data_IF_756774430768
#
_entry.id   IF_756774430768
#
_cell.length_a   1.000
_cell.length_b   1.000
_cell.length_c   1.000
_cell.angle_alpha   90.00
_cell.angle_beta   90.00
_cell.angle_gamma   90.00
#
_symmetry.space_group_name_H-M   'P 1'
#
loop_
_entity.id
_entity.type
_entity.pdbx_description
1 polymer ?
2 non-polymer ?
3 non-polymer ?
4 water ?
#
# COMPACT_ATOMS: atom_id res chain seq x y z
N UNK A 1 18.70 15.38 17.24
CA UNK A 1 18.17 15.27 15.85
C UNK A 1 16.74 14.77 15.86
N UNK A 2 16.04 14.91 14.73
CA UNK A 2 14.59 14.71 14.70
C UNK A 2 14.18 13.28 14.38
N UNK A 3 13.21 12.78 15.14
CA UNK A 3 12.63 11.45 14.93
C UNK A 3 11.17 11.62 14.53
N UNK A 4 10.82 11.18 13.32
CA UNK A 4 9.44 11.23 12.87
C UNK A 4 8.71 9.92 13.04
N UNK A 5 7.63 9.94 13.81
CA UNK A 5 6.79 8.76 14.00
C UNK A 5 5.57 8.87 13.10
N UNK A 6 5.65 8.23 11.93
CA UNK A 6 4.57 8.31 10.93
C UNK A 6 3.52 7.23 11.13
N UNK A 7 2.30 7.66 11.46
CA UNK A 7 1.18 6.74 11.63
C UNK A 7 0.64 6.27 10.28
N UNK A 8 0.29 4.99 10.21
CA UNK A 8 -0.15 4.38 8.97
C UNK A 8 -1.66 4.42 8.78
N UNK A 9 -2.39 4.41 9.89
CA UNK A 9 -3.85 4.36 9.84
C UNK A 9 -4.46 5.75 9.70
N UNK A 10 -5.56 5.83 8.95
CA UNK A 10 -6.35 7.06 8.87
C UNK A 10 -7.82 6.80 9.22
N UNK A 11 -8.10 5.61 9.75
CA UNK A 11 -9.46 5.26 10.15
C UNK A 11 -9.93 6.19 11.27
N UNK A 12 -11.23 6.48 11.29
CA UNK A 12 -11.79 7.43 12.25
C UNK A 12 -11.57 6.97 13.69
N UNK A 13 -11.99 5.74 14.00
CA UNK A 13 -11.66 5.13 15.27
C UNK A 13 -10.56 4.10 15.04
N UNK A 14 -9.42 4.28 15.71
CA UNK A 14 -8.23 3.50 15.39
C UNK A 14 -7.26 3.36 16.57
N UNK A 15 -6.41 2.33 16.50
CA UNK A 15 -5.44 2.02 17.54
C UNK A 15 -4.12 2.77 17.35
N UNK A 16 -3.86 3.22 16.12
CA UNK A 16 -2.56 3.74 15.74
C UNK A 16 -1.96 4.77 16.71
N UNK A 17 -2.76 5.74 17.16
CA UNK A 17 -2.29 6.76 18.10
C UNK A 17 -1.76 6.17 19.40
N UNK A 18 -2.43 5.15 19.91
CA UNK A 18 -1.99 4.47 21.14
C UNK A 18 -0.62 3.82 20.97
N UNK A 19 -0.36 3.23 19.80
CA UNK A 19 0.93 2.62 19.54
C UNK A 19 2.00 3.69 19.33
N UNK A 20 1.64 4.73 18.58
CA UNK A 20 2.55 5.84 18.31
C UNK A 20 2.92 6.56 19.60
N UNK A 21 1.95 6.63 20.52
CA UNK A 21 2.16 7.26 21.82
C UNK A 21 3.12 6.43 22.65
N UNK A 22 2.99 5.10 22.57
CA UNK A 22 3.87 4.19 23.30
C UNK A 22 5.30 4.32 22.79
N UNK A 23 5.45 4.41 21.47
CA UNK A 23 6.79 4.51 20.86
C UNK A 23 7.45 5.84 21.24
N UNK A 24 6.66 6.91 21.23
CA UNK A 24 7.17 8.24 21.56
C UNK A 24 7.67 8.27 23.00
N UNK A 25 6.84 7.79 23.91
CA UNK A 25 7.12 7.86 25.34
C UNK A 25 8.17 6.83 25.76
N UNK A 26 8.39 5.83 24.93
CA UNK A 26 9.45 4.85 25.16
C UNK A 26 10.82 5.45 24.84
N UNK A 27 10.88 6.24 23.77
CA UNK A 27 12.11 6.90 23.37
C UNK A 27 12.44 8.04 24.33
N UNK A 28 11.40 8.72 24.79
CA UNK A 28 11.55 9.91 25.63
C UNK A 28 12.12 9.57 27.00
N UNK A 29 11.57 8.53 27.62
CA UNK A 29 11.98 8.11 28.95
C UNK A 29 13.22 7.22 28.94
N UNK A 30 13.78 7.01 27.75
CA UNK A 30 14.94 6.13 27.60
C UNK A 30 16.18 6.75 28.23
N UNK A 31 16.90 5.95 29.00
CA UNK A 31 18.05 6.43 29.76
C UNK A 31 19.25 6.75 28.87
N UNK A 32 19.54 5.89 27.92
CA UNK A 32 20.58 6.16 26.93
C UNK A 32 20.27 7.44 26.17
N UNK A 33 19.02 7.60 25.77
CA UNK A 33 18.62 8.64 24.82
C UNK A 33 18.22 9.99 25.41
N UNK A 34 18.14 10.10 26.73
CA UNK A 34 17.77 11.39 27.34
C UNK A 34 18.83 12.47 27.10
N UNK A 35 20.05 12.04 26.80
CA UNK A 35 21.19 12.95 26.65
C UNK A 35 21.29 13.51 25.24
N UNK A 36 20.92 12.68 24.26
CA UNK A 36 21.09 13.01 22.84
C UNK A 36 19.97 13.95 22.36
N UNK A 37 19.27 14.56 23.32
CA UNK A 37 18.01 15.28 23.07
C UNK A 37 17.52 15.21 21.64
N UNK A 38 16.87 14.09 21.34
CA UNK A 38 16.11 13.92 20.11
C UNK A 38 14.82 14.72 20.22
N UNK A 39 14.42 15.36 19.12
CA UNK A 39 13.10 15.97 19.06
C UNK A 39 12.17 15.03 18.31
N UNK A 40 10.97 14.83 18.84
CA UNK A 40 10.05 13.84 18.31
C UNK A 40 8.82 14.50 17.70
N UNK A 41 8.42 14.04 16.52
CA UNK A 41 7.20 14.50 15.87
C UNK A 41 6.35 13.32 15.48
N UNK A 42 5.11 13.28 16.00
CA UNK A 42 4.15 12.29 15.54
C UNK A 42 3.42 12.85 14.32
N UNK A 43 3.52 12.15 13.20
CA UNK A 43 2.92 12.57 11.94
C UNK A 43 1.61 11.83 11.71
N UNK A 44 0.53 12.60 11.55
CA UNK A 44 -0.79 12.03 11.32
C UNK A 44 -1.18 12.23 9.86
N UNK A 45 -1.31 11.12 9.12
CA UNK A 45 -1.64 11.19 7.69
C UNK A 45 -3.12 11.48 7.46
N UNK A 46 -3.94 11.24 8.48
CA UNK A 46 -5.34 11.65 8.46
C UNK A 46 -5.41 13.17 8.36
N UNK A 47 -4.48 13.83 9.03
CA UNK A 47 -4.44 15.29 9.08
C UNK A 47 -3.79 15.89 7.84
N UNK A 48 -2.74 15.24 7.34
CA UNK A 48 -2.06 15.72 6.14
C UNK A 48 -3.01 15.60 4.95
N UNK A 49 -3.78 14.52 4.93
CA UNK A 49 -4.83 14.29 3.94
C UNK A 49 -4.31 14.43 2.51
N UNK A 50 -3.16 13.83 2.25
CA UNK A 50 -2.58 13.75 0.92
C UNK A 50 -3.56 13.07 -0.03
N UNK A 51 -4.01 13.78 -1.06
CA UNK A 51 -4.99 13.22 -2.00
C UNK A 51 -4.54 11.91 -2.64
N UNK A 52 -5.50 11.06 -2.99
CA UNK A 52 -5.22 9.81 -3.68
C UNK A 52 -5.25 10.02 -5.18
N UNK A 53 -6.27 10.73 -5.65
CA UNK A 53 -6.54 10.83 -7.08
C UNK A 53 -6.05 12.12 -7.76
N UNK A 54 -5.80 13.17 -6.97
CA UNK A 54 -5.30 14.42 -7.53
C UNK A 54 -3.80 14.57 -7.31
N UNK A 55 -3.07 14.74 -8.40
CA UNK A 55 -1.62 14.89 -8.35
C UNK A 55 -1.15 15.64 -9.61
N UNK A 56 -0.65 16.87 -9.40
CA UNK A 56 -0.27 17.73 -10.52
C UNK A 56 1.02 17.28 -11.22
N UNK A 57 1.87 16.56 -10.50
CA UNK A 57 3.12 16.06 -11.08
C UNK A 57 2.87 14.91 -12.05
N UNK A 58 3.48 14.98 -13.23
CA UNK A 58 3.45 13.86 -14.16
C UNK A 58 4.84 13.21 -14.30
N UNK A 59 5.84 13.78 -13.63
CA UNK A 59 7.13 13.14 -13.51
C UNK A 59 7.13 12.17 -12.33
N UNK A 60 7.87 11.08 -12.48
CA UNK A 60 8.11 10.13 -11.40
C UNK A 60 8.89 10.83 -10.29
N UNK A 61 8.51 10.61 -9.04
CA UNK A 61 9.18 11.27 -7.90
C UNK A 61 10.68 11.00 -7.82
N UNK A 62 11.13 9.85 -8.31
CA UNK A 62 12.55 9.56 -8.42
C UNK A 62 13.23 10.53 -9.39
N UNK A 63 12.50 10.95 -10.41
CA UNK A 63 13.00 11.93 -11.38
C UNK A 63 13.09 13.34 -10.79
N UNK A 64 12.50 13.54 -9.61
CA UNK A 64 12.51 14.83 -8.94
C UNK A 64 13.67 14.87 -7.94
N UNK A 65 14.58 15.83 -8.12
CA UNK A 65 15.78 15.91 -7.29
C UNK A 65 15.60 16.80 -6.05
N UNK A 66 14.72 17.79 -6.12
CA UNK A 66 14.44 18.65 -4.96
C UNK A 66 12.97 19.04 -4.83
N UNK A 67 12.65 19.69 -3.70
CA UNK A 67 11.27 20.06 -3.38
C UNK A 67 10.63 21.07 -4.34
N UNK A 68 11.43 22.00 -4.85
CA UNK A 68 10.90 23.05 -5.72
C UNK A 68 10.57 22.53 -7.12
N UNK A 69 11.05 21.33 -7.43
CA UNK A 69 10.80 20.71 -8.72
C UNK A 69 9.41 20.07 -8.81
N UNK A 70 8.75 19.89 -7.67
CA UNK A 70 7.40 19.33 -7.65
C UNK A 70 6.38 20.35 -8.12
N UNK A 71 5.61 19.99 -9.15
CA UNK A 71 4.49 20.80 -9.62
C UNK A 71 3.37 20.90 -8.60
N UNK A 72 3.26 19.90 -7.72
CA UNK A 72 2.15 19.80 -6.79
C UNK A 72 2.50 20.41 -5.43
N UNK A 73 1.64 21.30 -4.96
CA UNK A 73 1.90 22.05 -3.71
C UNK A 73 1.71 21.20 -2.46
N UNK A 74 0.70 20.32 -2.46
CA UNK A 74 0.47 19.43 -1.32
C UNK A 74 1.64 18.46 -1.17
N UNK A 75 2.23 18.06 -2.29
CA UNK A 75 3.43 17.22 -2.27
C UNK A 75 4.61 17.99 -1.68
N UNK A 76 4.75 19.25 -2.09
CA UNK A 76 5.88 20.07 -1.63
C UNK A 76 5.83 20.23 -0.12
N UNK A 77 4.63 20.42 0.42
CA UNK A 77 4.43 20.56 1.86
C UNK A 77 4.77 19.26 2.60
N UNK A 78 4.35 18.14 2.02
CA UNK A 78 4.64 16.81 2.59
C UNK A 78 6.13 16.49 2.43
N UNK A 79 6.74 17.04 1.38
CA UNK A 79 8.16 16.89 1.14
C UNK A 79 9.00 17.56 2.22
N UNK A 80 8.54 18.71 2.70
CA UNK A 80 9.27 19.47 3.70
C UNK A 80 9.27 18.72 5.03
N UNK A 81 8.07 18.34 5.47
CA UNK A 81 7.88 17.59 6.70
C UNK A 81 8.83 16.39 6.79
N UNK A 82 8.88 15.60 5.72
CA UNK A 82 9.66 14.36 5.70
C UNK A 82 11.16 14.62 5.58
N UNK A 83 11.52 15.66 4.83
CA UNK A 83 12.92 16.05 4.68
C UNK A 83 13.54 16.47 6.00
N UNK A 84 12.72 17.04 6.88
CA UNK A 84 13.17 17.52 8.18
C UNK A 84 13.38 16.39 9.19
N UNK A 85 13.09 15.17 8.78
CA UNK A 85 13.25 14.01 9.65
C UNK A 85 14.61 13.34 9.44
N UNK A 86 15.26 13.01 10.54
CA UNK A 86 16.55 12.33 10.50
C UNK A 86 16.36 10.82 10.68
N UNK A 87 15.41 10.43 11.52
CA UNK A 87 15.06 9.03 11.71
C UNK A 87 13.55 8.87 11.62
N UNK A 88 13.11 7.81 10.96
CA UNK A 88 11.68 7.58 10.75
C UNK A 88 11.25 6.25 11.37
N UNK A 89 10.21 6.30 12.20
CA UNK A 89 9.59 5.12 12.76
C UNK A 89 8.17 5.00 12.22
N UNK A 90 7.98 4.09 11.26
CA UNK A 90 6.65 3.83 10.72
C UNK A 90 5.85 2.99 11.71
N UNK A 91 4.77 3.56 12.22
CA UNK A 91 3.86 2.84 13.10
C UNK A 91 2.60 2.53 12.29
N UNK A 92 2.42 1.25 11.96
CA UNK A 92 1.42 0.86 10.97
C UNK A 92 0.63 -0.38 11.35
N UNK A 93 -0.65 -0.40 11.00
CA UNK A 93 -1.47 -1.59 11.12
C UNK A 93 -1.23 -2.51 9.93
N UNK A 94 -1.80 -3.72 9.98
CA UNK A 94 -1.77 -4.63 8.85
C UNK A 94 -3.18 -4.82 8.33
N UNK A 95 -3.40 -4.46 7.06
CA UNK A 95 -4.67 -4.72 6.41
C UNK A 95 -4.51 -5.81 5.36
N UNK A 96 -5.15 -6.96 5.59
CA UNK A 96 -5.12 -8.07 4.66
C UNK A 96 -3.70 -8.46 4.27
N UNK A 97 -2.86 -8.66 5.29
CA UNK A 97 -1.49 -9.13 5.11
C UNK A 97 -0.62 -8.12 4.36
N UNK A 98 -1.01 -6.85 4.42
CA UNK A 98 -0.29 -5.80 3.71
C UNK A 98 -0.31 -4.47 4.45
N UNK A 99 0.28 -3.46 3.83
CA UNK A 99 0.31 -2.13 4.44
C UNK A 99 -0.91 -1.31 4.01
N UNK A 100 -1.31 -0.36 4.85
CA UNK A 100 -2.47 0.49 4.55
C UNK A 100 -2.22 1.40 3.34
N UNK A 101 -3.28 1.71 2.61
CA UNK A 101 -3.18 2.51 1.39
C UNK A 101 -2.77 3.96 1.67
N UNK A 102 -3.18 4.48 2.82
CA UNK A 102 -2.85 5.85 3.19
C UNK A 102 -1.34 6.00 3.36
N UNK A 103 -0.72 4.99 3.95
CA UNK A 103 0.71 5.00 4.17
C UNK A 103 1.49 4.83 2.86
N UNK A 104 1.03 3.90 2.02
CA UNK A 104 1.68 3.65 0.73
C UNK A 104 1.55 4.85 -0.20
N UNK A 105 0.40 5.52 -0.14
CA UNK A 105 0.16 6.71 -0.95
C UNK A 105 1.14 7.83 -0.60
N UNK A 106 1.32 8.04 0.70
CA UNK A 106 2.20 9.09 1.19
C UNK A 106 3.67 8.76 0.92
N UNK A 107 4.03 7.49 1.07
CA UNK A 107 5.39 7.05 0.79
C UNK A 107 5.74 7.24 -0.68
N UNK A 108 4.79 6.92 -1.56
CA UNK A 108 5.04 6.91 -3.00
C UNK A 108 5.08 8.32 -3.60
N UNK A 109 4.59 9.30 -2.85
CA UNK A 109 4.55 10.69 -3.33
C UNK A 109 5.93 11.33 -3.35
N UNK A 110 6.86 10.71 -2.61
CA UNK A 110 8.19 11.35 -2.45
C UNK A 110 9.23 10.36 -2.81
N UNK A 111 10.49 10.82 -2.89
CA UNK A 111 11.56 9.87 -3.14
C UNK A 111 12.88 10.26 -2.49
N UNK A 112 13.47 11.38 -2.90
CA UNK A 112 14.81 11.79 -2.45
C UNK A 112 14.79 12.09 -0.97
N UNK A 113 13.60 12.36 -0.44
CA UNK A 113 13.42 12.68 0.97
C UNK A 113 13.55 11.46 1.88
N UNK A 114 13.52 10.27 1.28
CA UNK A 114 13.65 9.01 2.02
C UNK A 114 15.08 8.48 2.02
N UNK A 115 15.86 8.85 1.00
CA UNK A 115 17.16 8.23 0.75
C UNK A 115 18.07 8.19 1.98
N UNK A 116 18.63 7.02 2.24
CA UNK A 116 19.63 6.82 3.28
C UNK A 116 19.18 7.01 4.72
N UNK A 117 17.93 7.42 4.92
CA UNK A 117 17.45 7.68 6.28
C UNK A 117 17.09 6.38 6.98
N UNK A 118 17.49 6.24 8.24
CA UNK A 118 17.18 5.03 9.01
C UNK A 118 15.68 4.90 9.25
N UNK A 119 15.13 3.71 9.04
CA UNK A 119 13.70 3.48 9.20
C UNK A 119 13.42 2.24 10.04
N UNK A 120 12.61 2.41 11.08
CA UNK A 120 12.18 1.33 11.94
C UNK A 120 10.69 1.11 11.73
N UNK A 121 10.29 -0.11 11.40
CA UNK A 121 8.89 -0.43 11.19
C UNK A 121 8.29 -1.09 12.43
N UNK A 122 7.43 -0.36 13.12
CA UNK A 122 6.66 -0.91 14.22
C UNK A 122 5.25 -1.25 13.73
N UNK A 123 5.03 -2.51 13.41
CA UNK A 123 3.73 -2.96 12.95
C UNK A 123 2.90 -3.44 14.14
N UNK A 124 1.60 -3.63 13.94
CA UNK A 124 0.74 -4.19 14.96
C UNK A 124 -0.49 -4.87 14.35
N UNK A 125 -1.03 -5.83 15.08
CA UNK A 125 -2.17 -6.59 14.61
C UNK A 125 -2.43 -7.78 15.53
N UNK A 126 -3.37 -8.64 15.13
CA UNK A 126 -3.65 -9.84 15.90
C UNK A 126 -2.40 -10.64 16.18
N UNK A 127 -1.57 -10.83 15.17
CA UNK A 127 -0.31 -11.53 15.31
C UNK A 127 0.90 -10.62 15.04
N UNK A 128 0.81 -9.38 15.51
CA UNK A 128 1.91 -8.43 15.41
C UNK A 128 1.98 -7.66 14.11
N UNK A 129 1.12 -8.01 13.16
CA UNK A 129 1.15 -7.38 11.85
C UNK A 129 2.43 -7.70 11.11
N UNK A 130 2.90 -8.94 11.27
CA UNK A 130 4.19 -9.38 10.74
C UNK A 130 4.26 -9.34 9.22
N UNK A 131 3.15 -9.66 8.56
CA UNK A 131 3.12 -9.75 7.11
C UNK A 131 3.17 -8.35 6.47
N UNK A 132 2.58 -7.37 7.12
CA UNK A 132 2.69 -5.98 6.70
C UNK A 132 4.11 -5.48 6.94
N UNK A 133 4.67 -5.80 8.10
CA UNK A 133 6.03 -5.41 8.45
C UNK A 133 7.02 -5.89 7.40
N UNK A 134 6.91 -7.17 7.05
CA UNK A 134 7.73 -7.79 6.03
C UNK A 134 7.64 -7.03 4.70
N UNK A 135 6.42 -6.73 4.29
CA UNK A 135 6.18 -6.08 3.01
C UNK A 135 6.66 -4.62 2.96
N UNK A 136 6.44 -3.89 4.05
CA UNK A 136 6.80 -2.48 4.10
C UNK A 136 8.31 -2.30 4.16
N UNK A 137 8.99 -3.23 4.81
CA UNK A 137 10.44 -3.19 4.89
C UNK A 137 11.04 -3.25 3.50
N UNK A 138 10.42 -4.06 2.62
CA UNK A 138 10.87 -4.19 1.24
C UNK A 138 10.64 -2.92 0.43
N UNK A 139 9.55 -2.22 0.72
CA UNK A 139 9.26 -0.95 0.05
C UNK A 139 10.29 0.09 0.48
N UNK A 140 10.67 0.05 1.76
CA UNK A 140 11.68 0.96 2.28
C UNK A 140 13.05 0.66 1.66
N UNK A 141 13.32 -0.63 1.42
CA UNK A 141 14.55 -1.05 0.74
C UNK A 141 14.60 -0.50 -0.67
N UNK A 142 13.45 -0.52 -1.36
CA UNK A 142 13.33 0.01 -2.71
C UNK A 142 13.58 1.51 -2.76
N UNK A 143 13.28 2.20 -1.66
CA UNK A 143 13.56 3.62 -1.54
C UNK A 143 14.98 3.85 -1.05
N UNK A 144 15.74 2.76 -0.93
CA UNK A 144 17.12 2.80 -0.46
C UNK A 144 17.25 3.45 0.90
N UNK A 145 16.27 3.19 1.78
CA UNK A 145 16.35 3.63 3.16
C UNK A 145 17.23 2.67 3.94
N UNK A 146 17.78 3.15 5.05
CA UNK A 146 18.56 2.30 5.95
C UNK A 146 17.61 1.61 6.92
N UNK A 147 17.13 0.43 6.54
CA UNK A 147 16.12 -0.27 7.32
C UNK A 147 16.75 -0.90 8.58
N UNK A 148 16.54 -0.23 9.71
CA UNK A 148 17.08 -0.65 10.99
C UNK A 148 16.56 -2.01 11.42
N UNK A 149 15.28 -2.23 11.23
CA UNK A 149 14.62 -3.42 11.74
C UNK A 149 13.11 -3.27 11.75
N UNK A 150 12.43 -4.27 12.29
CA UNK A 150 10.99 -4.24 12.43
C UNK A 150 10.55 -4.95 13.69
N UNK A 151 9.67 -4.29 14.46
CA UNK A 151 9.10 -4.90 15.65
C UNK A 151 7.61 -5.12 15.46
N UNK A 152 7.15 -6.31 15.80
CA UNK A 152 5.76 -6.69 15.60
C UNK A 152 5.03 -6.73 16.94
N UNK A 153 4.00 -5.90 17.06
CA UNK A 153 3.30 -5.69 18.34
C UNK A 153 1.90 -6.32 18.31
N UNK A 154 1.70 -7.34 19.14
CA UNK A 154 0.41 -8.02 19.20
C UNK A 154 -0.63 -7.20 19.95
N UNK A 155 -1.80 -7.01 19.34
CA UNK A 155 -2.94 -6.37 20.00
C UNK A 155 -4.18 -7.26 19.90
N UNK A 156 -5.14 -7.04 20.79
CA UNK A 156 -6.47 -7.66 20.66
C UNK A 156 -7.31 -6.93 19.63
N UNK A 157 -7.46 -7.54 18.45
CA UNK A 157 -8.22 -6.92 17.37
C UNK A 157 -9.67 -6.69 17.80
N UNK A 158 -10.22 -5.52 17.43
CA UNK A 158 -11.61 -5.21 17.69
C UNK A 158 -11.85 -4.38 18.93
N UNK A 159 -10.84 -4.25 19.79
CA UNK A 159 -10.99 -3.50 21.04
C UNK A 159 -10.29 -2.14 20.98
N UNK A 160 -11.06 -1.11 20.61
CA UNK A 160 -10.58 0.26 20.74
C UNK A 160 -11.40 0.96 21.83
N UNK A 161 -10.71 1.58 22.79
CA UNK A 161 -9.25 1.65 22.82
C UNK A 161 -8.70 0.39 23.45
N UNK A 162 -7.37 0.25 23.50
CA UNK A 162 -6.76 -0.94 24.09
C UNK A 162 -7.11 -1.01 25.57
N UNK A 163 -7.36 -2.22 26.06
CA UNK A 163 -7.58 -2.45 27.50
C UNK A 163 -6.49 -1.82 28.36
N UNK A 164 -6.85 -1.46 29.58
CA UNK A 164 -5.89 -0.94 30.55
C UNK A 164 -4.74 -1.92 30.75
N UNK A 165 -5.06 -3.21 30.75
CA UNK A 165 -4.10 -4.24 31.12
C UNK A 165 -3.11 -4.65 30.01
N UNK A 166 -3.41 -4.31 28.76
CA UNK A 166 -2.48 -4.61 27.67
C UNK A 166 -1.53 -3.46 27.36
N UNK A 167 -1.93 -2.24 27.69
CA UNK A 167 -1.09 -1.06 27.45
C UNK A 167 0.29 -1.18 28.11
N UNK A 168 0.35 -1.55 29.39
CA UNK A 168 1.64 -1.85 30.04
C UNK A 168 2.46 -2.92 29.33
N UNK A 169 1.80 -3.91 28.72
CA UNK A 169 2.49 -5.05 28.11
C UNK A 169 3.03 -4.77 26.71
N UNK A 170 2.78 -3.57 26.19
CA UNK A 170 3.43 -3.09 24.97
C UNK A 170 4.93 -2.96 25.21
N UNK A 171 5.29 -2.70 26.46
CA UNK A 171 6.67 -2.39 26.82
C UNK A 171 7.61 -3.60 26.83
N UNK A 172 7.12 -4.75 26.39
CA UNK A 172 8.01 -5.90 26.16
C UNK A 172 8.97 -5.60 25.01
N UNK A 173 8.59 -4.63 24.17
CA UNK A 173 9.37 -4.27 22.99
C UNK A 173 10.32 -3.11 23.24
N UNK A 174 10.34 -2.58 24.46
CA UNK A 174 11.20 -1.46 24.81
C UNK A 174 12.67 -1.67 24.48
N UNK A 175 13.21 -2.82 24.86
CA UNK A 175 14.65 -3.08 24.71
C UNK A 175 15.09 -3.09 23.25
N UNK A 176 14.29 -3.72 22.39
CA UNK A 176 14.66 -3.86 20.98
C UNK A 176 14.53 -2.52 20.25
N UNK A 177 13.45 -1.80 20.51
CA UNK A 177 13.26 -0.49 19.89
C UNK A 177 14.40 0.44 20.27
N UNK A 178 14.82 0.38 21.54
CA UNK A 178 15.83 1.29 22.06
C UNK A 178 17.25 0.90 21.66
N UNK A 179 17.55 -0.40 21.63
CA UNK A 179 18.86 -0.86 21.19
C UNK A 179 19.05 -0.57 19.71
N UNK A 180 17.96 -0.65 18.95
CA UNK A 180 18.01 -0.38 17.52
C UNK A 180 18.16 1.10 17.22
N UNK A 181 17.38 1.94 17.92
CA UNK A 181 17.43 3.37 17.73
C UNK A 181 18.74 3.97 18.21
N UNK A 182 19.25 3.47 19.34
CA UNK A 182 20.46 4.01 19.95
C UNK A 182 21.71 3.76 19.11
N UNK A 183 21.87 2.53 18.64
CA UNK A 183 23.05 2.16 17.85
C UNK A 183 23.06 2.86 16.50
N UNK A 184 21.91 3.36 16.07
CA UNK A 184 21.82 4.15 14.86
C UNK A 184 22.29 5.59 15.11
N UNK A 185 21.99 6.11 16.29
CA UNK A 185 22.38 7.46 16.66
C UNK A 185 23.86 7.48 17.02
N UNK B 2 -17.74 -13.74 -17.39
CA UNK B 2 -17.68 -12.41 -16.73
C UNK B 2 -16.29 -12.19 -16.13
N UNK B 3 -15.46 -11.42 -16.82
CA UNK B 3 -14.06 -11.26 -16.45
C UNK B 3 -13.70 -9.79 -16.31
N UNK B 4 -13.23 -9.40 -15.12
CA UNK B 4 -12.95 -8.02 -14.80
C UNK B 4 -11.46 -7.72 -14.77
N UNK B 5 -11.04 -6.75 -15.58
CA UNK B 5 -9.65 -6.31 -15.58
C UNK B 5 -9.51 -5.03 -14.76
N UNK B 6 -9.10 -5.19 -13.50
CA UNK B 6 -9.02 -4.07 -12.57
C UNK B 6 -7.68 -3.34 -12.68
N UNK B 7 -7.75 -2.09 -13.13
CA UNK B 7 -6.56 -1.25 -13.25
C UNK B 7 -6.15 -0.74 -11.87
N UNK B 8 -4.85 -0.77 -11.59
CA UNK B 8 -4.33 -0.37 -10.29
C UNK B 8 -3.88 1.07 -10.23
N UNK B 9 -3.47 1.62 -11.37
CA UNK B 9 -3.00 3.00 -11.44
C UNK B 9 -4.17 3.97 -11.57
N UNK B 10 -4.10 5.08 -10.83
CA UNK B 10 -5.05 6.18 -11.01
C UNK B 10 -4.33 7.47 -11.37
N UNK B 11 -3.09 7.35 -11.82
CA UNK B 11 -2.31 8.52 -12.26
C UNK B 11 -2.95 9.10 -13.51
N UNK B 12 -2.84 10.42 -13.67
CA UNK B 12 -3.48 11.11 -14.80
C UNK B 12 -2.92 10.65 -16.14
N UNK B 13 -1.60 10.70 -16.27
CA UNK B 13 -0.89 10.16 -17.41
C UNK B 13 -0.33 8.80 -17.00
N UNK B 14 -0.88 7.72 -17.56
CA UNK B 14 -0.56 6.38 -17.07
C UNK B 14 -0.48 5.32 -18.19
N UNK B 15 0.36 4.31 -17.95
CA UNK B 15 0.55 3.19 -18.87
C UNK B 15 -0.54 2.13 -18.70
N UNK B 16 -1.25 2.17 -17.58
CA UNK B 16 -2.12 1.07 -17.17
C UNK B 16 -3.20 0.67 -18.18
N UNK B 17 -3.93 1.63 -18.74
CA UNK B 17 -5.00 1.32 -19.69
C UNK B 17 -4.50 0.59 -20.95
N UNK B 18 -3.26 0.85 -21.35
CA UNK B 18 -2.67 0.15 -22.48
C UNK B 18 -2.41 -1.33 -22.18
N UNK B 19 -1.96 -1.62 -20.96
CA UNK B 19 -1.72 -3.00 -20.55
C UNK B 19 -3.05 -3.73 -20.39
N UNK B 20 -4.04 -3.03 -19.85
CA UNK B 20 -5.38 -3.58 -19.72
C UNK B 20 -5.95 -3.88 -21.10
N UNK B 21 -5.61 -3.03 -22.07
CA UNK B 21 -6.02 -3.24 -23.45
C UNK B 21 -5.31 -4.45 -24.05
N UNK B 22 -4.04 -4.61 -23.73
CA UNK B 22 -3.26 -5.75 -24.20
C UNK B 22 -3.85 -7.05 -23.66
N UNK B 23 -4.15 -7.07 -22.37
CA UNK B 23 -4.76 -8.23 -21.73
C UNK B 23 -6.16 -8.52 -22.30
N UNK B 24 -6.92 -7.48 -22.58
CA UNK B 24 -8.27 -7.64 -23.09
C UNK B 24 -8.26 -8.27 -24.48
N UNK B 25 -7.55 -7.64 -25.41
CA UNK B 25 -7.47 -8.12 -26.78
C UNK B 25 -6.69 -9.43 -26.89
N UNK B 26 -5.88 -9.73 -25.88
CA UNK B 26 -5.17 -11.00 -25.83
C UNK B 26 -6.17 -12.12 -25.57
N UNK B 27 -7.11 -11.86 -24.67
CA UNK B 27 -8.16 -12.82 -24.36
C UNK B 27 -9.07 -13.06 -25.56
N UNK B 28 -9.63 -11.97 -26.10
CA UNK B 28 -10.65 -12.08 -27.13
C UNK B 28 -10.10 -12.28 -28.55
N UNK B 29 -8.82 -12.61 -28.65
CA UNK B 29 -8.23 -12.97 -29.94
C UNK B 29 -7.77 -14.43 -29.97
N UNK B 30 -8.28 -15.24 -29.04
CA UNK B 30 -8.04 -16.68 -29.04
C UNK B 30 -9.02 -17.36 -29.99
N UNK B 39 -16.51 -12.29 -21.84
CA UNK B 39 -17.30 -11.11 -21.50
C UNK B 39 -16.51 -10.21 -20.53
N UNK B 40 -15.83 -9.21 -21.08
CA UNK B 40 -14.86 -8.43 -20.32
C UNK B 40 -15.43 -7.12 -19.77
N UNK B 41 -14.83 -6.65 -18.68
CA UNK B 41 -15.12 -5.33 -18.14
C UNK B 41 -13.85 -4.70 -17.56
N UNK B 42 -13.36 -3.64 -18.19
CA UNK B 42 -12.20 -2.92 -17.70
C UNK B 42 -12.62 -1.93 -16.62
N UNK B 43 -12.30 -2.28 -15.36
CA UNK B 43 -12.63 -1.44 -14.21
C UNK B 43 -11.56 -0.37 -14.00
N UNK B 44 -11.98 0.87 -13.92
CA UNK B 44 -11.07 1.99 -13.69
C UNK B 44 -11.30 2.60 -12.31
N UNK B 45 -10.31 2.48 -11.43
CA UNK B 45 -10.43 2.97 -10.05
C UNK B 45 -10.42 4.49 -9.96
N UNK B 46 -9.92 5.16 -10.99
CA UNK B 46 -10.06 6.61 -11.11
C UNK B 46 -11.54 6.96 -11.13
N UNK B 47 -12.29 6.23 -11.96
CA UNK B 47 -13.71 6.48 -12.16
C UNK B 47 -14.56 5.99 -10.98
N UNK B 48 -14.19 4.86 -10.41
CA UNK B 48 -14.87 4.34 -9.23
C UNK B 48 -14.65 5.31 -8.07
N UNK B 49 -13.42 5.79 -7.93
CA UNK B 49 -13.10 6.88 -7.02
C UNK B 49 -13.48 6.62 -5.56
N UNK B 50 -13.16 5.44 -5.06
CA UNK B 50 -13.35 5.12 -3.65
C UNK B 50 -12.44 6.00 -2.80
N UNK B 51 -13.00 6.70 -1.81
CA UNK B 51 -12.21 7.64 -1.00
C UNK B 51 -11.17 6.96 -0.12
N UNK B 52 -10.05 7.64 0.10
CA UNK B 52 -8.99 7.14 0.95
C UNK B 52 -9.32 7.39 2.42
N UNK B 53 -9.87 8.56 2.70
CA UNK B 53 -10.06 9.03 4.07
C UNK B 53 -11.52 9.00 4.54
N UNK B 54 -12.46 9.11 3.61
CA UNK B 54 -13.87 9.26 3.95
C UNK B 54 -14.57 7.92 4.19
N UNK B 55 -14.56 7.45 5.44
CA UNK B 55 -15.28 6.23 5.78
C UNK B 55 -16.43 6.49 6.76
N UNK B 56 -17.65 6.26 6.29
CA UNK B 56 -18.81 6.18 7.16
C UNK B 56 -18.64 4.95 8.05
N UNK B 57 -18.29 3.85 7.41
CA UNK B 57 -18.12 2.55 8.07
C UNK B 57 -17.07 2.56 9.17
N UNK B 58 -17.50 2.23 10.38
CA UNK B 58 -16.59 1.89 11.47
C UNK B 58 -16.35 0.38 11.47
N UNK B 59 -17.21 -0.36 10.77
CA UNK B 59 -17.11 -1.82 10.72
C UNK B 59 -16.01 -2.28 9.78
N UNK B 60 -15.15 -3.15 10.30
CA UNK B 60 -14.15 -3.85 9.51
C UNK B 60 -14.87 -4.73 8.49
N UNK B 61 -14.50 -4.65 7.22
CA UNK B 61 -15.18 -5.42 6.16
C UNK B 61 -15.26 -6.94 6.36
N UNK B 62 -14.36 -7.50 7.17
CA UNK B 62 -14.41 -8.94 7.47
C UNK B 62 -15.61 -9.26 8.36
N UNK B 63 -16.04 -8.29 9.16
CA UNK B 63 -17.23 -8.44 10.01
C UNK B 63 -18.52 -8.36 9.20
N UNK B 64 -18.42 -7.85 7.97
CA UNK B 64 -19.60 -7.61 7.15
C UNK B 64 -19.99 -8.87 6.39
N UNK B 65 -21.23 -9.30 6.58
CA UNK B 65 -21.72 -10.55 6.03
C UNK B 65 -22.41 -10.33 4.68
N UNK B 66 -22.97 -9.15 4.47
CA UNK B 66 -23.63 -8.81 3.21
C UNK B 66 -23.49 -7.33 2.85
N UNK B 67 -23.58 -7.04 1.56
CA UNK B 67 -23.41 -5.68 1.03
C UNK B 67 -24.23 -4.63 1.78
N UNK B 68 -25.39 -5.03 2.29
CA UNK B 68 -26.30 -4.10 2.94
C UNK B 68 -25.69 -3.45 4.19
N UNK B 69 -24.96 -4.24 4.97
CA UNK B 69 -24.34 -3.78 6.21
C UNK B 69 -23.36 -2.61 6.00
N UNK B 70 -22.78 -2.50 4.81
CA UNK B 70 -21.91 -1.37 4.50
C UNK B 70 -22.68 -0.06 4.66
N UNK B 71 -22.21 0.81 5.55
CA UNK B 71 -22.80 2.14 5.70
C UNK B 71 -22.42 3.08 4.55
N UNK B 72 -21.55 2.63 3.66
CA UNK B 72 -21.05 3.49 2.59
C UNK B 72 -21.65 3.15 1.23
N UNK B 73 -22.23 4.16 0.59
CA UNK B 73 -22.90 3.98 -0.70
C UNK B 73 -21.93 3.58 -1.81
N UNK B 74 -20.80 4.27 -1.86
CA UNK B 74 -19.77 4.00 -2.86
C UNK B 74 -19.17 2.61 -2.69
N UNK B 75 -19.17 2.12 -1.46
CA UNK B 75 -18.68 0.77 -1.16
C UNK B 75 -19.66 -0.30 -1.63
N UNK B 76 -20.95 -0.05 -1.43
CA UNK B 76 -21.98 -1.01 -1.82
C UNK B 76 -21.96 -1.25 -3.31
N UNK B 77 -21.83 -0.17 -4.08
CA UNK B 77 -21.73 -0.27 -5.54
C UNK B 77 -20.45 -0.98 -5.95
N UNK B 78 -19.36 -0.68 -5.24
CA UNK B 78 -18.07 -1.31 -5.50
C UNK B 78 -18.16 -2.81 -5.22
N UNK B 79 -18.86 -3.17 -4.14
CA UNK B 79 -19.14 -4.56 -3.83
C UNK B 79 -19.94 -5.21 -4.95
N UNK B 80 -21.03 -4.55 -5.35
CA UNK B 80 -21.85 -5.00 -6.47
C UNK B 80 -20.98 -5.41 -7.66
N UNK B 81 -20.17 -4.46 -8.13
CA UNK B 81 -19.31 -4.69 -9.29
C UNK B 81 -18.40 -5.89 -9.09
N UNK B 82 -17.72 -5.93 -7.94
CA UNK B 82 -16.72 -6.96 -7.66
C UNK B 82 -17.34 -8.33 -7.43
N UNK B 83 -18.40 -8.39 -6.62
CA UNK B 83 -19.06 -9.64 -6.29
C UNK B 83 -19.66 -10.33 -7.51
N UNK B 84 -20.04 -9.54 -8.51
CA UNK B 84 -20.61 -10.05 -9.75
C UNK B 84 -19.62 -10.88 -10.55
N UNK B 85 -18.36 -10.45 -10.55
CA UNK B 85 -17.33 -11.02 -11.44
C UNK B 85 -17.11 -12.53 -11.27
N UNK B 86 -16.57 -13.15 -12.30
CA UNK B 86 -16.22 -14.57 -12.28
C UNK B 86 -14.71 -14.75 -12.15
N UNK B 87 -13.96 -14.08 -13.01
CA UNK B 87 -12.50 -14.08 -12.95
C UNK B 87 -12.01 -12.64 -12.89
N UNK B 88 -10.96 -12.40 -12.11
CA UNK B 88 -10.40 -11.07 -11.96
C UNK B 88 -8.94 -11.05 -12.42
N UNK B 89 -8.59 -10.08 -13.25
CA UNK B 89 -7.20 -9.88 -13.67
C UNK B 89 -6.73 -8.51 -13.22
N UNK B 90 -5.89 -8.49 -12.18
CA UNK B 90 -5.33 -7.25 -11.68
C UNK B 90 -4.19 -6.77 -12.58
N UNK B 91 -4.44 -5.69 -13.32
CA UNK B 91 -3.41 -5.06 -14.12
C UNK B 91 -2.85 -3.89 -13.33
N UNK B 92 -1.63 -4.04 -12.84
CA UNK B 92 -1.08 -3.11 -11.87
C UNK B 92 0.39 -2.78 -12.14
N UNK B 93 0.77 -1.53 -11.91
CA UNK B 93 2.17 -1.12 -11.96
C UNK B 93 2.85 -1.47 -10.65
N UNK B 94 4.18 -1.37 -10.62
CA UNK B 94 4.92 -1.53 -9.38
C UNK B 94 5.46 -0.18 -8.91
N UNK B 95 5.02 0.27 -7.74
CA UNK B 95 5.53 1.49 -7.13
C UNK B 95 6.45 1.15 -5.96
N UNK B 96 7.73 1.44 -6.11
CA UNK B 96 8.73 1.19 -5.07
C UNK B 96 8.65 -0.22 -4.50
N UNK B 97 8.74 -1.22 -5.38
CA UNK B 97 8.76 -2.63 -5.01
C UNK B 97 7.47 -3.06 -4.31
N UNK B 98 6.38 -2.34 -4.56
CA UNK B 98 5.10 -2.64 -3.94
C UNK B 98 3.94 -2.30 -4.83
N UNK B 99 2.73 -2.46 -4.31
CA UNK B 99 1.51 -2.21 -5.08
C UNK B 99 1.01 -0.78 -4.84
N UNK B 100 0.31 -0.24 -5.83
CA UNK B 100 -0.23 1.14 -5.72
C UNK B 100 -1.30 1.27 -4.65
N UNK B 101 -1.36 2.45 -4.03
CA UNK B 101 -2.27 2.72 -2.94
C UNK B 101 -3.74 2.65 -3.36
N UNK B 102 -4.02 3.10 -4.58
CA UNK B 102 -5.38 3.12 -5.10
C UNK B 102 -5.97 1.71 -5.19
N UNK B 103 -5.13 0.75 -5.55
CA UNK B 103 -5.55 -0.63 -5.67
C UNK B 103 -5.72 -1.30 -4.30
N UNK B 104 -4.81 -1.00 -3.38
CA UNK B 104 -4.88 -1.55 -2.02
C UNK B 104 -6.08 -0.98 -1.27
N UNK B 105 -6.39 0.30 -1.52
CA UNK B 105 -7.53 0.95 -0.90
C UNK B 105 -8.83 0.31 -1.33
N UNK B 106 -8.94 0.02 -2.63
CA UNK B 106 -10.14 -0.61 -3.18
C UNK B 106 -10.29 -2.03 -2.66
N UNK B 107 -9.18 -2.75 -2.59
CA UNK B 107 -9.20 -4.14 -2.12
C UNK B 107 -9.61 -4.22 -0.66
N UNK B 108 -9.10 -3.29 0.14
CA UNK B 108 -9.27 -3.33 1.59
C UNK B 108 -10.67 -2.92 2.03
N UNK B 109 -11.40 -2.25 1.14
CA UNK B 109 -12.76 -1.81 1.44
C UNK B 109 -13.75 -2.98 1.45
N UNK B 110 -13.39 -4.07 0.77
CA UNK B 110 -14.23 -5.26 0.73
C UNK B 110 -13.52 -6.45 1.36
N UNK B 111 -14.26 -7.51 1.65
CA UNK B 111 -13.68 -8.74 2.18
C UNK B 111 -14.35 -10.00 1.64
N UNK B 112 -15.63 -10.20 1.97
CA UNK B 112 -16.32 -11.45 1.66
C UNK B 112 -16.50 -11.67 0.15
N UNK B 113 -16.45 -10.57 -0.61
CA UNK B 113 -16.62 -10.62 -2.06
C UNK B 113 -15.42 -11.26 -2.77
N UNK B 114 -14.25 -11.22 -2.14
CA UNK B 114 -13.04 -11.79 -2.73
C UNK B 114 -12.94 -13.30 -2.51
N UNK B 115 -13.63 -13.82 -1.49
CA UNK B 115 -13.50 -15.22 -1.10
C UNK B 115 -13.70 -16.20 -2.26
N UNK B 116 -12.65 -16.94 -2.60
CA UNK B 116 -12.73 -18.04 -3.53
C UNK B 116 -12.65 -17.64 -5.00
N UNK B 117 -12.76 -16.35 -5.27
CA UNK B 117 -12.70 -15.85 -6.65
C UNK B 117 -11.31 -16.07 -7.22
N UNK B 118 -11.23 -16.60 -8.45
CA UNK B 118 -9.95 -16.73 -9.14
C UNK B 118 -9.38 -15.36 -9.46
N UNK B 119 -8.07 -15.20 -9.32
CA UNK B 119 -7.42 -13.92 -9.55
C UNK B 119 -6.04 -14.11 -10.15
N UNK B 120 -5.81 -13.46 -11.27
CA UNK B 120 -4.51 -13.46 -11.92
C UNK B 120 -3.96 -12.04 -11.85
N UNK B 121 -2.68 -11.91 -11.52
CA UNK B 121 -2.05 -10.61 -11.40
C UNK B 121 -1.11 -10.37 -12.56
N UNK B 122 -1.46 -9.43 -13.43
CA UNK B 122 -0.58 -9.01 -14.50
C UNK B 122 0.09 -7.69 -14.12
N UNK B 123 1.30 -7.79 -13.61
CA UNK B 123 2.06 -6.62 -13.19
C UNK B 123 2.92 -6.11 -14.36
N UNK B 124 3.41 -4.89 -14.23
CA UNK B 124 4.34 -4.35 -15.21
C UNK B 124 5.29 -3.32 -14.59
N UNK B 125 6.41 -3.10 -15.26
CA UNK B 125 7.43 -2.20 -14.79
C UNK B 125 8.68 -2.34 -15.64
N UNK B 126 9.77 -1.71 -15.22
CA UNK B 126 11.02 -1.83 -15.94
C UNK B 126 11.46 -3.28 -16.09
N UNK B 127 11.20 -4.09 -15.06
CA UNK B 127 11.52 -5.52 -15.11
C UNK B 127 10.28 -6.39 -14.88
N UNK B 128 9.11 -5.87 -15.25
CA UNK B 128 7.88 -6.63 -15.18
C UNK B 128 7.07 -6.42 -13.91
N UNK B 129 7.62 -5.67 -12.98
CA UNK B 129 6.97 -5.42 -11.70
C UNK B 129 6.70 -6.70 -10.93
N UNK B 130 7.72 -7.55 -10.83
CA UNK B 130 7.58 -8.86 -10.19
C UNK B 130 7.42 -8.76 -8.67
N UNK B 131 8.08 -7.76 -8.08
CA UNK B 131 8.02 -7.57 -6.63
C UNK B 131 6.63 -7.16 -6.18
N UNK B 132 6.02 -6.24 -6.92
CA UNK B 132 4.64 -5.84 -6.70
C UNK B 132 3.73 -7.06 -6.88
N UNK B 133 4.02 -7.85 -7.91
CA UNK B 133 3.24 -9.04 -8.21
C UNK B 133 3.26 -10.04 -7.06
N UNK B 134 4.42 -10.23 -6.44
CA UNK B 134 4.56 -11.13 -5.31
C UNK B 134 3.81 -10.59 -4.10
N UNK B 135 4.01 -9.30 -3.83
CA UNK B 135 3.41 -8.66 -2.67
C UNK B 135 1.88 -8.65 -2.76
N UNK B 136 1.36 -8.42 -3.95
CA UNK B 136 -0.09 -8.38 -4.16
C UNK B 136 -0.69 -9.77 -4.07
N UNK B 137 0.03 -10.77 -4.56
CA UNK B 137 -0.42 -12.16 -4.48
C UNK B 137 -0.55 -12.59 -3.02
N UNK B 138 0.35 -12.12 -2.17
CA UNK B 138 0.31 -12.42 -0.74
C UNK B 138 -0.93 -11.80 -0.10
N UNK B 139 -1.28 -10.59 -0.51
CA UNK B 139 -2.48 -9.92 -0.02
C UNK B 139 -3.72 -10.67 -0.50
N UNK B 140 -3.69 -11.11 -1.75
CA UNK B 140 -4.78 -11.88 -2.35
C UNK B 140 -4.96 -13.21 -1.61
N UNK B 141 -3.85 -13.85 -1.27
CA UNK B 141 -3.87 -15.07 -0.46
C UNK B 141 -4.58 -14.81 0.87
N UNK B 142 -4.30 -13.65 1.47
CA UNK B 142 -4.88 -13.26 2.73
C UNK B 142 -6.38 -13.04 2.66
N UNK B 143 -6.86 -12.68 1.47
CA UNK B 143 -8.29 -12.49 1.24
C UNK B 143 -8.93 -13.80 0.77
N UNK B 144 -8.15 -14.87 0.84
CA UNK B 144 -8.60 -16.22 0.50
C UNK B 144 -9.09 -16.33 -0.95
N UNK B 145 -8.42 -15.61 -1.85
CA UNK B 145 -8.71 -15.68 -3.27
C UNK B 145 -8.01 -16.89 -3.87
N UNK B 146 -8.59 -17.46 -4.92
CA UNK B 146 -7.95 -18.54 -5.66
C UNK B 146 -6.94 -17.96 -6.64
N UNK B 147 -5.71 -17.79 -6.17
CA UNK B 147 -4.68 -17.09 -6.95
C UNK B 147 -4.09 -17.99 -8.03
N UNK B 148 -4.53 -17.76 -9.26
CA UNK B 148 -4.03 -18.48 -10.43
C UNK B 148 -2.50 -18.38 -10.51
N UNK B 149 -2.00 -17.16 -10.42
CA UNK B 149 -0.58 -16.90 -10.56
C UNK B 149 -0.33 -15.46 -10.96
N UNK B 150 0.82 -15.18 -11.56
CA UNK B 150 1.13 -13.84 -12.01
C UNK B 150 2.12 -13.78 -13.17
N UNK B 151 1.98 -12.73 -13.97
CA UNK B 151 2.77 -12.57 -15.18
C UNK B 151 3.37 -11.17 -15.20
N UNK B 152 4.70 -11.10 -15.28
CA UNK B 152 5.42 -9.83 -15.22
C UNK B 152 5.73 -9.32 -16.62
N UNK B 153 5.18 -8.17 -16.96
CA UNK B 153 5.28 -7.59 -18.30
C UNK B 153 6.24 -6.41 -18.30
N UNK B 154 7.39 -6.57 -18.95
CA UNK B 154 8.40 -5.52 -18.99
C UNK B 154 7.97 -4.38 -19.92
N UNK B 155 8.18 -3.15 -19.48
CA UNK B 155 7.92 -1.97 -20.27
C UNK B 155 9.12 -1.03 -20.23
N UNK B 156 9.23 -0.16 -21.22
CA UNK B 156 10.13 1.00 -21.10
C UNK B 156 9.49 1.99 -20.15
N UNK B 157 10.28 2.61 -19.29
CA UNK B 157 9.74 3.45 -18.24
C UNK B 157 10.02 4.93 -18.53
N UNK B 158 8.98 5.75 -18.41
CA UNK B 158 9.11 7.18 -18.64
C UNK B 158 8.44 7.67 -19.91
N UNK B 159 8.06 6.75 -20.79
CA UNK B 159 7.44 7.12 -22.06
C UNK B 159 5.96 6.73 -22.10
N UNK B 160 5.09 7.74 -22.01
CA UNK B 160 3.65 7.53 -22.08
C UNK B 160 3.00 8.46 -23.12
N UNK B 161 2.15 7.91 -23.98
CA UNK B 161 1.92 6.46 -24.10
C UNK B 161 3.17 5.70 -24.57
N UNK B 162 3.12 4.38 -24.43
CA UNK B 162 4.25 3.51 -24.79
C UNK B 162 4.73 3.77 -26.21
N UNK B 163 6.03 3.61 -26.44
CA UNK B 163 6.55 3.57 -27.81
C UNK B 163 5.76 2.55 -28.62
N UNK B 164 5.31 2.93 -29.81
CA UNK B 164 4.42 2.09 -30.60
C UNK B 164 5.05 0.75 -30.99
N UNK B 165 6.37 0.72 -31.13
CA UNK B 165 7.06 -0.52 -31.49
C UNK B 165 7.04 -1.57 -30.36
N UNK B 166 6.75 -1.15 -29.13
CA UNK B 166 6.75 -2.04 -27.98
C UNK B 166 5.41 -2.77 -27.80
N UNK B 167 4.33 -2.18 -28.28
CA UNK B 167 3.00 -2.74 -28.06
C UNK B 167 2.82 -4.15 -28.64
N UNK B 168 3.27 -4.38 -29.87
CA UNK B 168 3.21 -5.73 -30.47
C UNK B 168 4.02 -6.76 -29.69
N UNK B 169 5.17 -6.35 -29.18
CA UNK B 169 6.10 -7.26 -28.53
C UNK B 169 5.70 -7.54 -27.08
N UNK B 170 4.56 -6.99 -26.67
CA UNK B 170 3.95 -7.38 -25.40
C UNK B 170 3.37 -8.78 -25.52
N UNK B 171 3.13 -9.21 -26.75
CA UNK B 171 2.50 -10.50 -27.01
C UNK B 171 3.45 -11.68 -26.77
N UNK B 172 4.66 -11.40 -26.29
CA UNK B 172 5.53 -12.47 -25.80
C UNK B 172 4.87 -13.15 -24.61
N UNK B 173 4.04 -12.39 -23.89
CA UNK B 173 3.39 -12.88 -22.68
C UNK B 173 2.05 -13.55 -22.97
N UNK B 174 1.72 -13.72 -24.24
CA UNK B 174 0.48 -14.38 -24.63
C UNK B 174 0.39 -15.80 -24.10
N UNK B 175 1.36 -16.65 -24.44
CA UNK B 175 1.35 -18.05 -24.03
C UNK B 175 0.99 -18.20 -22.55
N UNK B 176 1.72 -17.47 -21.70
CA UNK B 176 1.61 -17.66 -20.25
C UNK B 176 0.26 -17.21 -19.70
N UNK B 177 -0.23 -16.07 -20.18
CA UNK B 177 -1.51 -15.53 -19.71
C UNK B 177 -2.63 -16.46 -20.12
N UNK B 178 -2.56 -16.92 -21.38
CA UNK B 178 -3.57 -17.82 -21.95
C UNK B 178 -3.54 -19.19 -21.27
N UNK B 179 -2.34 -19.72 -21.06
CA UNK B 179 -2.17 -20.99 -20.35
C UNK B 179 -2.84 -20.92 -18.98
N UNK B 180 -2.44 -19.91 -18.20
CA UNK B 180 -2.92 -19.75 -16.84
C UNK B 180 -4.43 -19.50 -16.78
N UNK B 181 -4.97 -18.86 -17.81
CA UNK B 181 -6.38 -18.47 -17.82
C UNK B 181 -7.29 -19.60 -18.28
N UNK B 182 -6.92 -20.26 -19.36
CA UNK B 182 -7.74 -21.33 -19.93
C UNK B 182 -7.97 -22.46 -18.93
N UNK B 183 -6.97 -22.70 -18.08
CA UNK B 183 -7.07 -23.75 -17.06
C UNK B 183 -8.17 -23.43 -16.04
N UNK B 184 -8.23 -22.18 -15.61
CA UNK B 184 -9.20 -21.75 -14.59
C UNK B 184 -10.62 -21.69 -15.13
N UNK B 185 -10.73 -21.44 -16.43
CA UNK B 185 -12.03 -21.33 -17.10
C UNK B 185 -12.88 -22.56 -16.85
N UNK B 186 -12.23 -23.71 -16.69
CA UNK B 186 -12.91 -24.99 -16.53
C UNK B 186 -12.56 -25.64 -15.20
#
# INVERSE_FOLDING_TARGET
MKVGIIMGSVRAKRVCPEIAAYVKRTIENSEELIDQKLKIQVVDLQQIALPLYEDDDELIPAQIKSVDEYADSKTRSWSRIVNALDIIVFVTPQYNWGYPAALKNAIDRLYHEWHGKPALVVSYGGHGGSKCNDQLQEVLHGLKMNVIGGVAVKIPVGTIPLPEDIVPQLSVHNEEILQLLASCIETTRNK
MKVGIIMGSVRAKRVCPEIAAYVKRTIENSEELIDQKLKIQVVDLQQIALPLYEDDDELIPAQIKSVDEYADSKTRSWSRIVNALDIIVFVTPQYNWGYPAALKNAIDRLYHEWHGKPALVVSYGGHGGSKCNDQLQEVLHGLKMNVIGGVAVKIPVGTIPLPEDIVPQLSVHNEEILQLLASCIETTRNK
#
